data_IF_104180692166
#
_entry.id   IF_104180692166
#
_cell.length_a   1.000
_cell.length_b   1.000
_cell.length_c   1.000
_cell.angle_alpha   90.00
_cell.angle_beta   90.00
_cell.angle_gamma   90.00
#
_symmetry.space_group_name_H-M   'P 1'
#
loop_
_entity.id
_entity.type
_entity.pdbx_description
1 polymer ?
#
# COMPACT_ATOMS: atom_id res chain seq x y z
N UNK A 1 -3.17 38.27 -20.29
CA UNK A 1 -4.48 37.60 -20.40
C UNK A 1 -4.61 36.73 -19.25
N UNK A 2 -4.65 36.48 -17.96
CA UNK A 2 -5.03 35.30 -16.94
C UNK A 2 -6.19 34.70 -17.37
N UNK A 3 -6.36 33.30 -17.79
CA UNK A 3 -7.61 32.45 -17.96
C UNK A 3 -8.43 32.83 -16.71
N UNK A 4 -9.43 33.71 -16.82
CA UNK A 4 -10.52 33.12 -15.54
C UNK A 4 -11.51 31.70 -15.72
N UNK A 5 -10.84 31.42 -14.43
CA UNK A 5 -10.87 29.73 -13.91
C UNK A 5 -12.28 29.70 -13.69
N UNK A 6 -13.06 28.72 -14.81
CA UNK A 6 -14.64 28.92 -14.77
C UNK A 6 -15.07 27.69 -13.84
N UNK A 7 -15.66 28.23 -12.38
CA UNK A 7 -15.55 27.38 -10.66
C UNK A 7 -16.90 26.15 -11.77
N UNK A 8 -17.54 26.52 -12.65
CA UNK A 8 -18.95 26.08 -12.71
C UNK A 8 -18.15 24.18 -13.64
N UNK A 9 -16.75 23.93 -14.04
CA UNK A 9 -15.90 23.17 -14.17
C UNK A 9 -15.92 22.31 -13.26
N UNK A 10 -16.29 22.59 -11.86
CA UNK A 10 -15.64 21.58 -10.83
C UNK A 10 -17.20 20.85 -10.52
N UNK A 11 -17.27 19.41 -10.97
CA UNK A 11 -18.35 18.36 -10.53
C UNK A 11 -19.27 18.48 -9.56
N UNK A 12 -19.79 19.79 -9.93
CA UNK A 12 -21.47 19.65 -8.83
C UNK A 12 -20.89 20.48 -7.31
N UNK A 13 -21.08 22.01 -7.08
CA UNK A 13 -20.63 22.30 -6.25
C UNK A 13 -21.47 21.77 -5.05
N UNK A 14 -20.97 21.99 -3.71
CA UNK A 14 -21.54 21.82 -2.68
C UNK A 14 -22.82 22.32 -2.57
N UNK A 15 -24.35 22.07 -2.40
CA UNK A 15 -25.24 22.29 -1.95
C UNK A 15 -25.13 22.88 -0.43
N UNK A 16 -25.48 24.29 -0.39
CA UNK A 16 -25.41 24.98 1.21
C UNK A 16 -26.07 24.47 2.15
N UNK A 17 -25.62 24.14 3.13
CA UNK A 17 -26.56 23.20 3.80
C UNK A 17 -26.72 21.70 3.69
N UNK A 18 -25.68 21.07 3.10
CA UNK A 18 -25.52 19.35 2.84
C UNK A 18 -24.36 19.40 3.56
N UNK A 19 -24.15 18.40 4.04
CA UNK A 19 -22.92 17.64 4.73
C UNK A 19 -21.95 17.37 3.45
N UNK A 20 -20.60 17.38 3.47
CA UNK A 20 -19.33 17.65 2.79
C UNK A 20 -19.42 15.97 2.31
N UNK A 21 -18.86 15.47 1.22
CA UNK A 21 -18.46 14.32 1.23
C UNK A 21 -17.81 13.95 2.07
N UNK A 22 -18.17 12.37 2.16
CA UNK A 22 -17.89 11.33 3.04
C UNK A 22 -17.02 10.22 2.93
N UNK A 23 -16.37 9.64 4.06
CA UNK A 23 -15.53 8.47 3.37
C UNK A 23 -17.05 7.33 3.28
N UNK A 24 -17.28 6.46 2.41
CA UNK A 24 -18.49 5.55 2.75
C UNK A 24 -17.62 4.30 3.83
N UNK A 25 -18.40 4.01 4.36
CA UNK A 25 -18.37 3.05 6.00
C UNK A 25 -18.58 1.91 5.07
N UNK A 26 -18.89 1.69 3.81
CA UNK A 26 -18.81 0.18 3.57
C UNK A 26 -17.85 0.20 2.49
N UNK A 27 -17.32 0.75 2.21
CA UNK A 27 -15.87 1.08 1.52
C UNK A 27 -14.57 0.34 2.24
N UNK A 28 -13.80 -0.21 1.55
CA UNK A 28 -12.20 -0.70 2.60
C UNK A 28 -11.55 0.39 2.72
N UNK A 29 -11.15 1.14 3.78
CA UNK A 29 -9.90 1.53 4.73
C UNK A 29 -8.49 0.63 4.54
N UNK A 30 -7.71 0.92 3.65
CA UNK A 30 -6.52 0.22 2.75
C UNK A 30 -5.03 0.64 3.57
N UNK A 31 -4.31 0.34 3.83
CA UNK A 31 -2.57 0.95 3.89
C UNK A 31 -3.06 2.13 3.20
N UNK A 32 -2.50 1.86 1.97
CA UNK A 32 -2.60 3.11 0.33
C UNK A 32 -3.63 4.33 0.92
N UNK A 33 -4.87 3.98 0.77
CA UNK A 33 -5.92 5.06 0.92
C UNK A 33 -5.37 5.88 2.40
N UNK A 34 -5.13 5.34 3.26
CA UNK A 34 -5.03 5.75 4.64
C UNK A 34 -3.36 6.63 4.44
N UNK A 35 -2.64 6.04 3.52
CA UNK A 35 -1.55 7.07 3.04
C UNK A 35 -1.78 8.22 2.66
N UNK A 36 -2.62 8.13 1.35
CA UNK A 36 -3.38 9.67 1.03
C UNK A 36 -4.05 10.08 1.75
N UNK A 37 -4.87 9.62 2.84
CA UNK A 37 -5.50 10.80 3.39
C UNK A 37 -4.27 11.24 4.61
N UNK A 38 -3.13 10.67 4.88
CA UNK A 38 -1.94 11.18 5.82
C UNK A 38 -1.09 12.03 5.09
N UNK A 39 -0.98 11.77 3.53
CA UNK A 39 0.25 12.77 2.74
C UNK A 39 -1.04 14.26 2.69
N UNK A 40 -2.45 13.94 1.95
CA UNK A 40 -3.28 15.20 1.82
C UNK A 40 -4.57 14.73 1.86
N UNK A 41 -5.53 14.76 2.82
CA UNK A 41 -6.51 14.88 2.39
C UNK A 41 -7.32 15.20 1.00
N UNK A 42 -7.49 15.96 0.54
CA UNK A 42 -7.62 16.08 -0.61
C UNK A 42 -7.76 15.55 -2.07
N UNK A 43 -6.15 15.03 -1.81
CA UNK A 43 -6.16 13.96 -2.71
C UNK A 43 -6.71 12.66 -2.94
N UNK A 44 -7.10 12.13 -1.43
CA UNK A 44 -7.39 11.06 -0.50
C UNK A 44 -9.28 11.33 -1.19
N UNK A 45 -9.47 12.61 -0.90
CA UNK A 45 -10.94 12.50 -1.29
C UNK A 45 -11.26 12.40 -3.15
N UNK A 46 -10.35 13.08 -4.01
CA UNK A 46 -10.66 13.06 -5.18
C UNK A 46 -10.07 11.62 -6.10
N UNK A 47 -9.42 10.62 -5.10
CA UNK A 47 -8.75 9.42 -5.49
C UNK A 47 -10.25 8.20 -5.21
N UNK A 48 -10.37 8.42 -4.23
CA UNK A 48 -10.85 7.27 -3.64
C UNK A 48 -12.88 7.76 -3.08
N UNK A 49 -13.38 9.10 -2.79
CA UNK A 49 -14.30 9.37 -2.70
C UNK A 49 -14.93 10.15 -3.45
N UNK A 50 -14.25 10.64 -4.75
CA UNK A 50 -15.10 11.28 -5.81
C UNK A 50 -14.97 10.20 -7.08
N UNK A 51 -13.72 9.62 -6.79
CA UNK A 51 -12.98 9.02 -7.90
C UNK A 51 -12.68 9.54 -9.05
N UNK A 52 -12.06 11.05 -9.20
CA UNK A 52 -11.46 11.79 -10.32
C UNK A 52 -10.81 10.72 -11.24
N UNK A 53 -11.00 10.34 -12.48
CA UNK A 53 -10.31 9.36 -13.20
C UNK A 53 -8.56 10.45 -13.58
N UNK A 54 -7.87 9.94 -13.42
CA UNK A 54 -6.46 10.60 -13.88
C UNK A 54 -5.43 9.53 -14.46
N UNK A 55 -4.68 10.61 -15.66
CA UNK A 55 -3.95 9.36 -16.24
C UNK A 55 -3.00 9.33 -15.49
N UNK A 56 -2.41 7.96 -14.77
CA UNK A 56 -0.90 7.53 -14.33
C UNK A 56 -0.07 7.66 -15.52
N UNK A 57 0.92 8.71 -15.52
CA UNK A 57 1.69 8.47 -15.95
C UNK A 57 2.73 7.22 -15.95
N UNK A 58 3.27 6.33 -17.12
CA UNK A 58 4.46 4.96 -16.86
C UNK A 58 5.29 5.42 -16.15
N UNK A 59 5.48 4.48 -14.96
CA UNK A 59 6.45 4.99 -14.11
C UNK A 59 7.27 3.63 -14.11
N UNK A 60 8.36 3.78 -14.86
CA UNK A 60 9.52 2.23 -14.48
C UNK A 60 9.55 1.65 -13.14
N UNK A 61 9.52 2.67 -12.43
CA UNK A 61 9.64 1.85 -10.94
C UNK A 61 8.23 1.38 -10.43
N UNK A 62 7.51 1.46 -11.03
CA UNK A 62 6.05 1.15 -10.59
C UNK A 62 6.24 -0.43 -11.83
N UNK A 63 6.68 -0.33 -12.99
CA UNK A 63 6.47 -1.50 -13.44
C UNK A 63 7.44 -2.65 -12.69
N UNK A 64 8.34 -2.46 -12.69
CA UNK A 64 9.63 -3.00 -11.98
C UNK A 64 8.83 -3.66 -10.53
N UNK A 65 8.29 -2.78 -9.78
CA UNK A 65 7.66 -3.57 -8.56
C UNK A 65 6.53 -4.37 -9.01
N UNK A 66 5.64 -4.24 -9.82
CA UNK A 66 4.54 -4.88 -10.40
C UNK A 66 5.09 -6.20 -11.52
N UNK A 67 5.91 -6.29 -12.27
CA UNK A 67 6.87 -7.59 -12.71
C UNK A 67 7.41 -8.30 -11.57
N UNK A 68 7.77 -7.60 -10.61
CA UNK A 68 8.28 -8.43 -9.43
C UNK A 68 7.34 -9.20 -8.35
N UNK A 69 6.10 -8.45 -7.99
CA UNK A 69 5.18 -8.87 -7.42
C UNK A 69 4.31 -10.24 -8.11
N UNK A 70 4.00 -9.79 -9.16
CA UNK A 70 3.50 -10.69 -10.51
C UNK A 70 4.45 -12.27 -10.28
N UNK A 71 5.49 -12.26 -10.61
CA UNK A 71 6.48 -13.51 -9.76
C UNK A 71 6.59 -14.19 -8.96
N UNK A 72 6.52 -13.08 -7.78
CA UNK A 72 6.55 -13.64 -6.30
C UNK A 72 5.15 -14.25 -6.23
N UNK A 73 3.97 -13.67 -6.72
CA UNK A 73 2.78 -14.04 -6.54
C UNK A 73 2.80 -15.82 -7.21
N UNK A 74 3.24 -16.11 -8.46
CA UNK A 74 3.32 -17.59 -8.89
C UNK A 74 3.99 -18.35 -8.35
N UNK A 75 5.08 -18.08 -7.70
CA UNK A 75 6.27 -18.54 -7.20
C UNK A 75 5.13 -19.14 -5.60
N UNK A 76 4.76 -18.09 -4.75
CA UNK A 76 4.14 -18.58 -3.91
C UNK A 76 2.98 -19.19 -3.78
N UNK A 77 1.72 -19.36 -5.13
CA UNK A 77 1.22 -19.78 -5.56
C UNK A 77 1.84 -21.46 -5.72
N UNK A 78 2.54 -21.86 -5.79
CA UNK A 78 3.27 -22.63 -6.43
C UNK A 78 3.83 -23.59 -4.51
N UNK A 79 4.00 -22.86 -4.14
CA UNK A 79 4.79 -23.38 -2.77
C UNK A 79 3.21 -23.42 -2.06
N UNK A 80 2.28 -22.52 -2.19
CA UNK A 80 0.85 -22.66 -0.93
C UNK A 80 0.33 -24.09 -1.50
N UNK A 81 0.31 -24.62 -3.25
CA UNK A 81 -0.05 -25.78 -3.76
C UNK A 81 0.96 -27.31 -3.27
N UNK A 82 1.93 -26.76 -2.65
CA UNK A 82 2.68 -28.04 -1.85
C UNK A 82 3.82 -28.45 -3.53
N UNK A 83 3.46 -27.69 -4.69
CA UNK A 83 4.39 -27.91 -5.94
C UNK A 83 5.87 -27.12 -5.78
N UNK A 84 7.08 -27.92 -6.17
CA UNK A 84 7.99 -26.81 -6.69
C UNK A 84 7.87 -25.95 -7.72
N UNK A 85 8.19 -24.69 -7.31
CA UNK A 85 7.72 -23.58 -8.60
C UNK A 85 8.84 -23.72 -9.60
N UNK A 86 9.06 -23.19 -10.73
CA UNK A 86 9.29 -22.96 -11.74
C UNK A 86 11.14 -22.16 -11.47
N UNK A 87 12.20 -22.85 -11.89
CA UNK A 87 13.42 -22.06 -11.61
C UNK A 87 13.43 -21.20 -11.92
N UNK A 88 14.14 -19.95 -11.65
CA UNK A 88 13.84 -18.56 -11.61
C UNK A 88 14.32 -17.95 -13.02
N UNK A 89 15.08 -18.79 -13.66
CA UNK A 89 15.62 -18.05 -15.18
C UNK A 89 14.40 -18.54 -16.44
N UNK A 90 13.44 -19.60 -15.75
CA UNK A 90 12.38 -19.39 -16.94
C UNK A 90 11.43 -18.29 -16.68
N UNK A 91 11.65 -17.20 -15.95
CA UNK A 91 10.53 -15.61 -15.76
C UNK A 91 11.31 -15.29 -16.62
N UNK A 92 12.15 -14.98 -16.99
CA UNK A 92 12.95 -14.11 -17.89
C UNK A 92 12.24 -13.54 -18.90
N UNK A 93 11.72 -14.57 -19.88
CA UNK A 93 10.53 -14.03 -21.02
C UNK A 93 9.59 -13.23 -20.53
N UNK A 94 8.88 -13.94 -19.45
CA UNK A 94 7.99 -13.26 -19.16
C UNK A 94 8.17 -11.60 -18.34
N UNK A 95 8.82 -11.74 -17.70
CA UNK A 95 9.28 -10.51 -17.12
C UNK A 95 9.61 -9.26 -18.58
N UNK A 96 10.28 -9.85 -19.58
CA UNK A 96 10.78 -9.20 -20.30
C UNK A 96 9.14 -8.68 -21.18
N UNK A 97 8.32 -9.32 -21.39
CA UNK A 97 7.30 -8.98 -21.48
C UNK A 97 6.38 -8.06 -20.78
N UNK A 98 6.11 -7.70 -19.42
CA UNK A 98 6.07 -6.86 -18.75
C UNK A 98 6.57 -6.02 -18.62
N UNK A 99 8.06 -5.97 -19.07
CA UNK A 99 8.60 -4.52 -19.15
C UNK A 99 8.76 -4.44 -20.85
N UNK A 100 8.18 -3.83 -21.58
CA UNK A 100 8.61 -3.76 -22.89
C UNK A 100 9.36 -2.74 -23.16
N UNK A 101 10.25 -3.23 -24.29
CA UNK A 101 11.31 -2.16 -24.60
C UNK A 101 10.98 -0.86 -25.60
N UNK A 102 9.60 -0.49 -26.05
CA UNK A 102 9.26 0.71 -26.57
C UNK A 102 8.85 1.73 -25.28
N UNK A 103 8.90 1.46 -24.07
CA UNK A 103 8.60 1.93 -23.23
C UNK A 103 10.01 2.36 -22.18
N UNK A 104 11.21 1.59 -22.75
CA UNK A 104 12.60 2.41 -22.03
C UNK A 104 13.04 3.27 -23.03
N UNK A 105 13.71 4.08 -22.90
CA UNK A 105 14.65 5.45 -24.08
C UNK A 105 16.16 4.34 -23.88
N UNK A 106 16.62 3.79 -22.55
CA UNK A 106 17.60 2.79 -22.44
C UNK A 106 17.82 0.97 -22.46
N UNK A 107 17.63 0.57 -23.50
CA UNK A 107 17.67 -0.61 -23.22
C UNK A 107 18.40 -1.54 -22.79
N UNK A 108 19.60 -1.41 -22.78
CA UNK A 108 20.86 -1.73 -21.21
C UNK A 108 20.11 -1.09 -20.12
N UNK A 109 19.14 -0.25 -19.72
CA UNK A 109 18.39 -0.11 -18.29
C UNK A 109 17.40 -1.15 -18.65
N UNK A 110 16.16 -1.29 -19.45
CA UNK A 110 15.63 -2.57 -19.31
C UNK A 110 16.24 -3.91 -18.69
N UNK A 111 17.55 -4.31 -19.74
CA UNK A 111 18.04 -5.68 -19.55
C UNK A 111 18.34 -5.57 -17.75
N UNK A 112 18.77 -4.50 -17.45
CA UNK A 112 19.44 -4.30 -15.97
C UNK A 112 18.16 -4.91 -15.02
N UNK A 113 17.08 -3.91 -15.30
CA UNK A 113 15.72 -4.12 -14.72
C UNK A 113 15.26 -5.69 -14.76
N UNK A 114 15.09 -6.08 -15.52
CA UNK A 114 15.15 -7.82 -15.59
C UNK A 114 15.64 -8.41 -15.29
N UNK A 115 16.93 -8.05 -14.62
CA UNK A 115 18.15 -9.24 -14.37
C UNK A 115 17.69 -8.72 -12.90
N UNK A 116 17.71 -7.78 -12.34
CA UNK A 116 16.96 -7.02 -10.83
C UNK A 116 16.36 -7.65 -10.20
N UNK A 117 14.97 -7.98 -11.39
CA UNK A 117 13.38 -8.68 -10.88
C UNK A 117 13.91 -9.89 -11.04
N UNK A 118 14.70 -10.49 -11.29
CA UNK A 118 15.37 -12.68 -11.68
C UNK A 118 16.03 -12.51 -10.14
N UNK A 119 16.88 -11.13 -10.04
CA UNK A 119 17.89 -11.48 -8.51
C UNK A 119 16.70 -11.45 -7.25
N UNK A 120 15.89 -10.57 -6.98
CA UNK A 120 15.30 -10.08 -6.26
C UNK A 120 14.04 -11.39 -6.33
N UNK A 121 13.72 -11.43 -7.27
CA UNK A 121 12.51 -13.37 -7.26
C UNK A 121 13.62 -14.39 -6.07
N UNK A 122 14.75 -14.24 -6.67
CA UNK A 122 15.64 -15.13 -5.72
C UNK A 122 15.72 -14.84 -4.61
N UNK A 123 16.02 -14.11 -4.50
CA UNK A 123 16.41 -13.55 -2.59
C UNK A 123 14.61 -13.59 -1.89
N UNK A 124 13.80 -13.15 -2.44
CA UNK A 124 12.30 -13.31 -1.99
C UNK A 124 12.08 -15.18 -2.13
N UNK A 125 12.11 -15.70 -2.78
CA UNK A 125 11.76 -17.29 -2.87
C UNK A 125 12.63 -18.04 -1.42
N UNK A 126 14.36 -17.47 -1.46
CA UNK A 126 15.06 -18.00 -1.00
C UNK A 126 14.38 -17.59 1.01
N UNK A 127 13.92 -16.39 1.25
CA UNK A 127 13.36 -15.81 2.25
C UNK A 127 12.12 -16.71 2.66
N UNK A 128 11.00 -16.77 1.74
CA UNK A 128 10.01 -17.25 1.69
C UNK A 128 10.06 -18.87 2.40
N UNK A 129 11.14 -20.06 1.57
CA UNK A 129 11.66 -20.77 1.97
C UNK A 129 12.10 -21.31 2.90
N UNK A 130 12.98 -20.39 3.62
CA UNK A 130 13.32 -20.47 5.00
C UNK A 130 13.00 -21.66 6.00
N UNK A 131 13.73 -22.59 5.92
CA UNK A 131 13.29 -23.21 7.48
C UNK A 131 12.18 -24.13 7.30
N UNK A 132 11.37 -24.45 8.16
CA UNK A 132 10.24 -24.76 7.77
C UNK A 132 9.26 -23.95 7.86
N UNK A 133 8.55 -23.89 6.62
CA UNK A 133 7.55 -22.75 6.48
C UNK A 133 7.06 -23.36 5.57
N UNK A 134 5.30 -22.91 5.81
CA UNK A 134 4.31 -23.42 5.06
C UNK A 134 3.54 -21.98 4.68
N UNK A 135 3.24 -21.80 3.06
CA UNK A 135 2.84 -20.62 2.82
C UNK A 135 1.11 -20.88 2.50
N UNK A 136 0.47 -19.95 3.55
CA UNK A 136 -1.13 -19.90 3.62
C UNK A 136 -1.99 -18.79 2.95
N UNK A 137 -1.49 -17.93 2.74
CA UNK A 137 -2.38 -17.11 2.07
C UNK A 137 -1.22 -16.06 0.95
N UNK A 138 -2.15 -16.31 -0.41
CA UNK A 138 -1.10 -15.44 -1.98
C UNK A 138 -2.00 -14.03 -1.90
N UNK A 139 -1.40 -12.98 -2.19
CA UNK A 139 -2.02 -11.79 -2.66
C UNK A 139 -3.95 -11.72 -2.51
N UNK A 140 -3.82 -11.94 -1.25
CA UNK A 140 -5.71 -11.71 -1.19
C UNK A 140 -5.72 -10.94 -0.62
N UNK A 141 -7.22 -10.02 -1.21
CA UNK A 141 -7.70 -8.59 -0.60
C UNK A 141 -8.89 -9.44 0.64
N UNK A 142 -9.00 -9.01 1.89
CA UNK A 142 -9.58 -9.24 2.81
C UNK A 142 -9.88 -8.14 3.59
N UNK A 143 -11.02 -7.39 2.56
CA UNK A 143 -11.97 -6.22 3.75
C UNK A 143 -12.72 -6.79 4.76
N UNK A 144 -12.44 -6.05 5.89
CA UNK A 144 -13.20 -6.87 6.93
C UNK A 144 -13.93 -6.07 8.14
N UNK A 145 -15.22 -6.53 8.19
CA UNK A 145 -16.21 -5.20 8.63
C UNK A 145 -15.44 -5.02 10.04
N UNK A 146 -15.12 -3.75 10.71
CA UNK A 146 -14.47 -3.57 11.88
C UNK A 146 -15.55 -2.72 12.63
N UNK A 147 -16.06 -3.22 13.98
CA UNK A 147 -16.96 -2.76 14.60
C UNK A 147 -16.32 -2.20 15.95
N UNK A 148 -16.11 -0.74 15.77
CA UNK A 148 -15.60 0.17 16.69
C UNK A 148 -16.53 0.48 17.89
N UNK A 149 -16.74 0.27 19.19
CA UNK A 149 -18.01 0.83 19.97
C UNK A 149 -17.83 2.06 20.57
N UNK A 150 -17.04 3.10 20.38
CA UNK A 150 -16.83 4.42 20.08
C UNK A 150 -16.69 5.33 18.79
N UNK A 151 -16.63 6.49 19.11
CA UNK A 151 -16.63 7.28 17.64
C UNK A 151 -16.30 7.02 16.03
N UNK A 152 -15.43 6.11 16.37
CA UNK A 152 -15.23 5.66 14.39
C UNK A 152 -16.38 4.41 14.16
N UNK A 153 -16.87 4.15 14.93
CA UNK A 153 -17.98 3.09 14.77
C UNK A 153 -18.02 2.09 13.76
N UNK A 154 -19.07 1.44 12.82
CA UNK A 154 -18.49 0.88 11.90
C UNK A 154 -17.81 0.88 10.78
N UNK A 155 -16.96 -0.02 10.42
CA UNK A 155 -15.89 0.52 9.20
C UNK A 155 -15.46 -1.05 8.33
N UNK A 156 -15.25 -0.72 7.38
CA UNK A 156 -14.26 -1.96 6.83
C UNK A 156 -13.02 -1.80 6.62
N UNK A 157 -12.05 -2.50 6.91
CA UNK A 157 -10.57 -2.26 6.78
C UNK A 157 -9.92 -3.08 6.24
N UNK A 158 -9.35 -3.14 4.94
CA UNK A 158 -8.53 -3.81 4.42
C UNK A 158 -6.97 -3.59 4.50
N UNK A 159 -6.35 -5.12 3.99
CA UNK A 159 -5.03 -4.91 3.86
C UNK A 159 -4.94 -6.25 2.50
N UNK A 160 -3.96 -5.97 1.70
CA UNK A 160 -3.46 -6.80 0.82
C UNK A 160 -2.09 -7.27 1.21
N UNK A 161 -1.79 -8.53 2.17
CA UNK A 161 -0.66 -8.79 2.01
C UNK A 161 -0.26 -9.69 1.20
N UNK A 162 1.30 -9.58 0.51
CA UNK A 162 1.87 -10.22 -0.96
C UNK A 162 1.95 -12.02 -0.41
N UNK A 163 2.28 -11.99 0.76
CA UNK A 163 2.09 -13.67 1.03
C UNK A 163 2.45 -13.66 2.64
N UNK A 164 1.53 -14.66 3.32
CA UNK A 164 1.24 -15.12 4.74
C UNK A 164 1.68 -16.39 4.40
N UNK A 165 2.58 -16.81 5.42
CA UNK A 165 3.18 -18.03 5.64
C UNK A 165 3.24 -18.26 7.35
N UNK A 166 3.17 -19.94 7.64
CA UNK A 166 3.48 -20.41 8.94
C UNK A 166 4.93 -20.80 9.48
N UNK A 167 5.64 -19.92 10.28
CA UNK A 167 6.89 -21.03 10.63
C UNK A 167 7.02 -21.40 11.91
N UNK A 168 7.79 -21.98 12.59
CA UNK A 168 8.21 -21.69 13.71
C UNK A 168 9.44 -21.85 14.02
N UNK A 169 9.57 -21.39 15.54
CA UNK A 169 11.14 -20.99 15.86
C UNK A 169 10.78 -21.83 17.26
N UNK A 170 12.15 -21.48 18.67
CA UNK A 170 12.14 -21.93 20.35
C UNK A 170 10.90 -22.11 20.71
N UNK A 171 9.57 -20.88 20.45
CA UNK A 171 8.53 -20.43 21.60
C UNK A 171 7.21 -21.37 20.77
N UNK A 172 7.96 -21.59 19.38
CA UNK A 172 6.51 -22.49 18.41
C UNK A 172 6.05 -22.27 17.32
N UNK A 173 5.01 -22.20 16.74
CA UNK A 173 4.27 -21.95 15.47
C UNK A 173 3.97 -20.64 15.76
N UNK A 174 4.23 -19.59 14.84
CA UNK A 174 4.19 -18.39 14.47
C UNK A 174 3.41 -18.34 12.84
N UNK A 175 3.23 -17.11 12.83
CA UNK A 175 2.29 -16.30 11.38
C UNK A 175 3.20 -15.11 11.04
N UNK A 176 4.08 -14.69 9.75
CA UNK A 176 4.37 -14.32 9.21
C UNK A 176 3.57 -13.99 8.20
N UNK A 177 3.01 -12.42 8.15
CA UNK A 177 2.48 -11.67 7.08
C UNK A 177 3.53 -10.81 6.15
N UNK A 178 3.92 -11.11 4.85
CA UNK A 178 4.93 -10.84 4.12
C UNK A 178 4.42 -9.60 3.18
N UNK A 179 5.32 -8.62 3.32
CA UNK A 179 5.10 -6.90 1.68
C UNK A 179 6.23 -7.14 1.23
N UNK A 180 6.06 -6.99 -0.36
CA UNK A 180 7.20 -6.64 -0.70
C UNK A 180 7.32 -5.31 -1.37
N UNK A 181 9.05 -4.98 -0.99
CA UNK A 181 8.92 -3.24 -1.72
C UNK A 181 10.21 -3.51 -2.70
N UNK A 182 10.30 -2.53 -3.34
CA UNK A 182 11.19 -2.46 -4.39
C UNK A 182 11.93 -1.24 -4.53
N UNK A 183 11.18 -0.31 -3.57
CA UNK A 183 11.65 1.40 -3.78
C UNK A 183 12.19 1.77 -2.62
N UNK A 184 12.80 3.09 -2.09
CA UNK A 184 13.20 3.50 -1.03
C UNK A 184 12.50 3.70 0.01
N UNK A 185 11.66 4.57 -0.53
CA UNK A 185 10.56 5.55 0.72
C UNK A 185 9.88 4.17 1.96
N UNK A 186 9.92 4.42 3.14
CA UNK A 186 9.57 4.27 4.29
C UNK A 186 8.66 5.08 4.99
N UNK A 187 7.84 6.15 4.06
CA UNK A 187 7.22 7.06 4.79
C UNK A 187 5.62 6.12 4.61
N UNK A 188 4.89 6.86 5.75
CA UNK A 188 3.57 6.31 6.09
C UNK A 188 3.21 4.69 5.79
N UNK A 189 4.32 3.94 6.14
CA UNK A 189 4.14 2.42 6.03
C UNK A 189 3.47 1.92 7.90
N UNK A 190 3.71 2.81 8.93
CA UNK A 190 3.84 2.09 10.29
C UNK A 190 2.33 1.43 10.53
N UNK A 191 1.26 1.89 9.68
CA UNK A 191 -0.20 1.27 9.89
C UNK A 191 -0.14 0.18 9.28
N UNK A 192 0.27 -0.30 8.35
CA UNK A 192 0.32 -1.48 7.64
C UNK A 192 0.29 -2.97 8.21
N UNK A 193 1.10 -2.59 8.99
CA UNK A 193 1.07 -4.01 9.92
C UNK A 193 0.08 -4.23 11.02
N UNK A 194 -0.50 -3.70 12.03
CA UNK A 194 -1.60 -3.61 12.64
C UNK A 194 -3.13 -3.66 11.57
N UNK A 195 -3.16 -2.86 10.38
CA UNK A 195 -4.06 -3.21 9.61
C UNK A 195 -4.47 -4.65 8.64
N UNK A 196 -3.04 -5.32 8.12
CA UNK A 196 -3.18 -6.34 7.56
C UNK A 196 -3.47 -7.71 9.15
N UNK A 197 -3.09 -7.38 10.58
CA UNK A 197 -3.30 -7.99 11.74
C UNK A 197 -4.88 -7.98 11.74
N UNK A 198 -5.52 -7.16 11.68
CA UNK A 198 -6.78 -6.82 12.01
C UNK A 198 -7.76 -7.43 10.54
N UNK A 199 -7.47 -7.16 9.58
CA UNK A 199 -8.01 -8.05 8.13
C UNK A 199 -8.07 -9.07 7.95
N UNK A 200 -6.51 -9.60 8.36
CA UNK A 200 -6.63 -11.26 8.10
C UNK A 200 -6.86 -11.91 9.21
N UNK A 201 -6.84 -11.53 10.25
CA UNK A 201 -7.62 -12.07 11.67
C UNK A 201 -8.03 -13.43 11.32
N UNK A 202 -9.39 -13.62 10.66
CA UNK A 202 -9.96 -14.62 10.76
C UNK A 202 -9.67 -15.45 9.69
N UNK A 203 -8.84 -15.45 8.85
CA UNK A 203 -8.09 -16.46 7.95
C UNK A 203 -6.87 -17.01 8.47
N UNK A 204 -6.14 -16.10 9.64
CA UNK A 204 -5.17 -16.59 10.43
C UNK A 204 -5.77 -17.61 11.02
N UNK A 205 -6.66 -17.01 12.18
CA UNK A 205 -7.01 -18.22 12.63
C UNK A 205 -7.98 -19.26 12.33
N UNK A 206 -8.31 -19.79 11.01
CA UNK A 206 -8.39 -20.36 10.36
C UNK A 206 -7.55 -21.60 10.06
N UNK A 207 -6.64 -21.02 9.91
CA UNK A 207 -5.45 -21.93 8.88
C UNK A 207 -4.70 -22.39 10.52
N UNK A 208 -4.38 -21.52 11.30
CA UNK A 208 -3.50 -22.03 12.78
C UNK A 208 -4.22 -23.25 13.33
N UNK A 209 -6.24 -23.33 13.46
CA UNK A 209 -6.98 -23.88 14.14
C UNK A 209 -6.28 -23.86 15.46
N UNK A 210 -5.83 -23.06 16.24
CA UNK A 210 -5.39 -22.73 17.36
C UNK A 210 -6.49 -21.74 18.30
N UNK A 211 -6.67 -22.46 19.56
CA UNK A 211 -7.47 -21.78 20.42
C UNK A 211 -6.96 -20.37 21.24
N UNK A 212 -5.82 -20.45 21.06
CA UNK A 212 -4.80 -19.30 21.39
C UNK A 212 -4.85 -18.15 20.66
N UNK A 213 -4.81 -16.36 20.68
CA UNK A 213 -4.30 -16.14 19.69
C UNK A 213 -2.58 -16.07 19.53
N UNK A 214 -2.47 -15.59 17.88
CA UNK A 214 -1.42 -16.16 17.43
C UNK A 214 -0.38 -15.49 17.65
N UNK A 215 1.11 -15.92 17.67
CA UNK A 215 2.03 -14.78 17.51
C UNK A 215 2.35 -14.25 15.82
N UNK A 216 2.14 -12.97 15.88
CA UNK A 216 2.34 -12.48 14.24
C UNK A 216 3.57 -11.66 14.37
N UNK A 217 4.24 -12.30 12.94
CA UNK A 217 4.88 -10.99 12.91
C UNK A 217 4.63 -10.19 11.35
N UNK A 218 5.20 -9.01 10.82
CA UNK A 218 4.63 -8.73 10.00
C UNK A 218 6.54 -8.30 9.63
N UNK A 219 6.36 -8.17 8.33
CA UNK A 219 7.76 -8.02 7.51
C UNK A 219 8.00 -7.08 6.17
N UNK A 220 8.41 -6.24 6.02
CA UNK A 220 8.84 -5.80 5.00
C UNK A 220 10.29 -6.54 4.45
N UNK A 221 10.30 -6.96 2.61
CA UNK A 221 11.15 -7.18 2.25
C UNK A 221 11.88 -6.04 1.00
N UNK A 222 12.46 -5.39 1.44
CA UNK A 222 13.46 -4.38 0.72
C UNK A 222 14.38 -4.64 -0.67
N UNK A 223 14.12 -4.86 -0.97
CA UNK A 223 14.81 -5.95 -1.93
C UNK A 223 16.12 -4.91 -2.69
N UNK A 224 15.45 -4.35 -3.07
CA UNK A 224 16.67 -2.86 -3.67
C UNK A 224 17.83 -2.59 -2.37
N UNK A 225 17.48 -2.85 -1.22
CA UNK A 225 18.19 -2.44 0.26
C UNK A 225 19.10 -3.39 0.58
N UNK A 226 18.24 -4.57 0.25
CA UNK A 226 18.92 -6.04 0.88
C UNK A 226 18.28 -6.10 2.42
N UNK A 227 17.56 -5.44 2.08
CA UNK A 227 17.00 -5.50 4.07
C UNK A 227 15.60 -6.04 4.21
N UNK A 228 15.41 -6.50 5.55
CA UNK A 228 14.16 -7.41 6.37
C UNK A 228 14.13 -6.71 7.66
N UNK A 229 12.71 -5.75 7.68
CA UNK A 229 12.28 -5.21 8.91
C UNK A 229 10.91 -6.11 9.19
N UNK A 230 11.77 -6.87 10.07
CA UNK A 230 10.42 -7.69 11.24
C UNK A 230 9.63 -7.05 12.20
N UNK A 231 8.56 -6.79 12.43
CA UNK A 231 8.08 -6.50 12.95
C UNK A 231 7.23 -7.36 14.30
N UNK A 232 7.26 -7.76 15.50
CA UNK A 232 6.75 -8.67 15.92
C UNK A 232 5.53 -7.76 16.63
N UNK A 233 4.15 -8.28 16.35
CA UNK A 233 2.99 -7.73 16.38
C UNK A 233 1.98 -8.33 17.88
N UNK A 234 2.90 -7.69 18.77
CA UNK A 234 2.73 -8.37 20.26
C UNK A 234 1.40 -7.33 20.55
N UNK A 235 0.84 -7.91 21.45
CA UNK A 235 -0.77 -7.25 22.45
C UNK A 235 -0.11 -6.38 22.57
N UNK A 236 0.39 -5.36 23.16
CA UNK A 236 1.05 -4.20 23.75
C UNK A 236 1.14 -3.73 22.35
N UNK A 237 1.96 -3.86 21.26
CA UNK A 237 2.34 -3.11 19.93
C UNK A 237 1.02 -2.89 19.22
N UNK A 238 0.05 -4.26 19.17
CA UNK A 238 -1.32 -4.00 18.79
C UNK A 238 -2.33 -3.13 19.48
N UNK A 239 -1.83 -2.89 20.63
CA UNK A 239 -2.74 -2.31 21.32
C UNK A 239 -2.15 -0.38 20.86
N UNK A 240 -1.18 -0.26 21.16
CA UNK A 240 -0.26 1.17 20.92
C UNK A 240 -0.45 1.54 19.51
N UNK A 241 -0.08 0.74 18.71
CA UNK A 241 -0.53 1.25 17.04
C UNK A 241 -2.26 1.28 16.62
N UNK A 242 -3.09 0.74 17.57
CA UNK A 242 -4.28 0.96 17.35
C UNK A 242 -5.01 2.21 18.02
N UNK A 243 -4.58 2.95 19.19
CA UNK A 243 -4.54 3.60 19.70
C UNK A 243 -4.23 5.15 19.32
N UNK A 244 -3.62 4.83 18.29
CA UNK A 244 -2.75 6.02 16.98
C UNK A 244 -3.40 5.88 15.86
N UNK A 245 -3.98 4.92 15.60
CA UNK A 245 -4.25 4.99 14.08
C UNK A 245 -6.13 5.49 14.28
N UNK A 246 -6.76 4.60 15.08
CA UNK A 246 -8.15 4.99 15.38
C UNK A 246 -8.59 6.53 15.69
N UNK A 247 -7.67 7.68 16.36
CA UNK A 247 -8.22 8.85 16.12
C UNK A 247 -7.92 9.31 14.43
N UNK A 248 -6.97 8.70 13.62
CA UNK A 248 -7.08 8.90 11.97
C UNK A 248 -7.92 8.77 11.32
N UNK A 249 -8.27 7.07 11.85
CA UNK A 249 -10.14 6.63 10.98
C UNK A 249 -10.85 7.55 11.50
N UNK A 250 -11.12 7.98 12.59
CA UNK A 250 -11.97 8.86 13.40
C UNK A 250 -12.28 9.93 12.28
N UNK A 251 -11.51 10.76 12.32
CA UNK A 251 -10.99 11.91 11.65
C UNK A 251 -11.39 11.55 9.93
N UNK A 252 -10.82 10.51 9.25
CA UNK A 252 -10.85 10.12 8.07
C UNK A 252 -12.28 9.86 7.38
N UNK A 253 -13.12 9.18 8.21
CA UNK A 253 -14.67 8.61 8.36
C UNK A 253 -15.42 10.22 8.43
N UNK A 254 -15.20 10.99 9.41
CA UNK A 254 -16.12 12.35 9.62
C UNK A 254 -15.56 13.40 8.89
N UNK A 255 -14.33 13.48 7.85
CA UNK A 255 -13.90 14.43 7.40
C UNK A 255 -15.27 14.66 6.36
N UNK A 256 -15.46 16.01 6.45
CA UNK A 256 -16.01 16.85 5.40
C UNK A 256 -15.54 18.14 4.57
N UNK A 257 -14.05 18.54 5.16
CA UNK A 257 -13.36 19.58 4.29
C UNK A 257 -12.52 19.18 3.18
N UNK A 258 -12.13 18.32 3.57
CA UNK A 258 -10.94 17.53 2.77
C UNK A 258 -9.94 18.41 2.69
N UNK A 259 -9.38 18.66 3.82
CA UNK A 259 -8.13 20.22 3.41
C UNK A 259 -6.83 19.67 2.27
N UNK A 260 -6.85 20.55 1.78
CA UNK A 260 -5.27 20.64 0.98
C UNK A 260 -4.24 20.55 2.09
N UNK A 261 -3.05 19.71 1.93
CA UNK A 261 -2.10 19.69 2.09
C UNK A 261 -0.47 20.44 1.21
N UNK A 262 -0.55 21.11 1.01
CA UNK A 262 0.59 21.63 -0.27
C UNK A 262 1.48 21.72 0.51
N UNK A 263 2.66 20.70 0.07
CA UNK A 263 4.59 20.21 0.42
C UNK A 263 4.95 19.38 -0.94
N UNK A 264 6.07 19.97 -1.16
CA UNK A 264 6.91 19.89 -2.67
C UNK A 264 6.76 18.49 -2.69
N UNK A 265 7.10 17.80 -2.18
CA UNK A 265 7.70 15.95 -2.07
C UNK A 265 6.16 15.56 -2.58
N UNK A 266 4.86 15.48 -1.69
CA UNK A 266 3.71 15.58 -2.58
C UNK A 266 2.87 16.17 -3.75
N UNK A 267 3.23 17.35 -3.94
CA UNK A 267 2.43 18.39 -5.06
C UNK A 267 3.03 18.00 -6.52
N UNK A 268 4.31 17.58 -6.08
CA UNK A 268 5.00 17.29 -7.55
C UNK A 268 5.25 16.22 -8.28
N UNK A 269 4.48 15.00 -7.59
CA UNK A 269 4.31 13.95 -8.10
C UNK A 269 2.56 13.50 -7.96
N UNK A 270 1.76 14.35 -7.46
CA UNK A 270 0.46 14.88 -7.05
C UNK A 270 0.10 14.66 -8.31
N UNK A 271 -1.18 13.80 -9.37
CA UNK A 271 -1.85 13.86 -10.13
C UNK A 271 -2.49 15.06 -10.30
N UNK A 272 -3.68 15.19 -9.36
CA UNK A 272 -4.45 16.46 -9.11
C UNK A 272 -3.52 17.72 -8.91
N UNK A 273 -2.63 17.93 -8.79
CA UNK A 273 -1.84 19.38 -8.70
C UNK A 273 -2.33 20.46 -9.71
N UNK A 274 -2.31 20.02 -10.95
CA UNK A 274 -2.73 21.16 -12.22
C UNK A 274 -4.20 21.15 -12.27
N UNK A 275 -4.89 20.13 -12.03
CA UNK A 275 -6.14 20.14 -12.47
C UNK A 275 -7.15 20.63 -11.59
N UNK A 276 -7.27 19.79 -10.37
CA UNK A 276 -8.43 19.88 -9.55
C UNK A 276 -8.08 20.57 -8.27
N UNK A 277 -6.78 21.13 -8.39
CA UNK A 277 -6.32 21.68 -7.00
C UNK A 277 -5.77 23.26 -7.47
N UNK A 278 -5.77 23.82 -8.47
CA UNK A 278 -5.84 25.21 -8.69
C UNK A 278 -6.50 25.66 -8.67
N UNK A 279 -6.61 27.46 -7.92
CA UNK A 279 -5.59 28.20 -8.15
C UNK A 279 -5.47 27.86 -6.71
N UNK A 280 -4.08 28.12 -6.62
CA UNK A 280 -3.23 28.16 -5.49
C UNK A 280 -3.49 30.28 -5.00
N UNK A 281 -4.32 30.26 -3.97
CA UNK A 281 -3.54 31.78 -3.67
C UNK A 281 -2.18 31.79 -3.74
N UNK A 282 -1.46 33.08 -4.18
CA UNK A 282 0.05 33.60 -3.99
C UNK A 282 0.57 33.48 -3.07
N UNK A 283 0.17 33.01 -1.71
CA UNK A 283 0.40 33.43 -0.38
C UNK A 283 1.59 31.97 0.00
N UNK A 284 1.78 31.05 -0.99
CA UNK A 284 2.61 30.01 -0.51
C UNK A 284 3.90 30.47 -1.74
N UNK A 285 4.92 31.79 -0.60
CA UNK A 285 5.84 31.96 -1.27
C UNK A 285 6.95 30.69 -0.32
N UNK A 286 7.97 30.27 -1.15
CA UNK A 286 9.27 29.68 -0.57
C UNK A 286 9.70 29.94 0.50
N UNK A 287 9.96 29.34 1.90
CA UNK A 287 10.65 30.35 2.61
C UNK A 287 12.35 30.24 2.54
N UNK A 288 12.89 29.63 1.45
CA UNK A 288 13.83 29.30 0.82
C UNK A 288 14.79 29.70 -0.71
N UNK A 289 14.20 30.68 -1.33
CA UNK A 289 14.14 31.38 -2.10
C UNK A 289 14.37 33.05 -2.37
N UNK A 290 15.70 33.08 -1.96
CA UNK A 290 16.17 34.57 -1.96
C UNK A 290 15.40 35.15 -3.50
N UNK A 291 14.66 36.09 -2.92
CA UNK A 291 14.46 37.29 -4.23
C UNK A 291 15.35 37.62 -4.62
N UNK A 292 15.95 37.61 -5.92
CA UNK A 292 16.80 38.03 -6.44
C UNK A 292 15.74 39.73 -7.51
#
# INVERSE_FOLDING_TARGET
>A
MSPTFDESKARTPLIAGMPGPRWNRNKGIYPTSLRRYLECPHRCRLEYVDKVPYDLPWSRAMEVGNALHKVMEQIAIALHNRQEPPPISAFRSWVGEMLPADRYDDQDQRARDIENVLEWTARGTAYITRGDSEVLIVEHYSPRRWDDLGDLGSVLLGAKADVVVRRHDEAGAYIEIIDYKTGHNREYTQFTPILSAIALKRRIRFALRQPREPRIVFTYIWFEKDEFDERWLTAEAKRHQWEELRPILVRMVHEEDWPKQPGYRICKFCPYYNTECFPFPETASDPDVPTM
#
